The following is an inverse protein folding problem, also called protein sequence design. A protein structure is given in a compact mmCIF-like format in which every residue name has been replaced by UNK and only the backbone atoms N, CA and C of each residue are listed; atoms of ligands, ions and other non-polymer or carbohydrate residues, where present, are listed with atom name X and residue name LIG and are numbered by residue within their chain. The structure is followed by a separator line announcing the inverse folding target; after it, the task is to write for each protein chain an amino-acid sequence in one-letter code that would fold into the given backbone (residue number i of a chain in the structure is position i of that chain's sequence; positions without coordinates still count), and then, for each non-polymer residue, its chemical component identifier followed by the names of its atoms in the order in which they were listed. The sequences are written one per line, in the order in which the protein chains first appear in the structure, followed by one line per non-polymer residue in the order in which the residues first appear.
data_IF_600138231273
#
_entry.id   IF_600138231273
#
_cell.length_a   1.000
_cell.length_b   1.000
_cell.length_c   1.000
_cell.angle_alpha   90.00
_cell.angle_beta   90.00
_cell.angle_gamma   90.00
#
_symmetry.space_group_name_H-M   'P 1'
#
loop_
_entity.id
_entity.type
_entity.pdbx_description
1 polymer ?
#
# COMPACT_ATOMS: atom_id res chain seq x y z
N UNK A 1 -20.23 2.86 -67.73
CA UNK A 1 -20.77 2.09 -67.58
C UNK A 1 -21.05 0.89 -66.35
N UNK A 2 -21.77 1.03 -65.38
CA UNK A 2 -22.90 0.95 -65.18
C UNK A 2 -23.10 0.88 -63.82
N UNK A 3 -24.31 1.64 -62.60
CA UNK A 3 -24.30 1.83 -61.81
C UNK A 3 -25.43 0.54 -61.71
N UNK A 4 -25.24 0.02 -60.19
CA UNK A 4 -26.81 -0.28 -59.61
C UNK A 4 -26.37 -0.31 -57.92
N UNK A 5 -27.12 -0.57 -56.96
CA UNK A 5 -28.30 0.15 -56.69
C UNK A 5 -28.86 -0.26 -55.30
N UNK A 6 -28.37 1.06 -54.35
CA UNK A 6 -28.94 0.32 -52.92
C UNK A 6 -30.24 -0.04 -52.51
N UNK A 7 -30.64 -0.04 -51.91
CA UNK A 7 -32.19 -0.77 -51.27
C UNK A 7 -32.28 0.32 -50.02
N UNK A 8 -33.31 0.89 -49.43
CA UNK A 8 -33.73 1.56 -48.61
C UNK A 8 -34.17 0.90 -47.68
N UNK A 9 -33.72 0.54 -46.02
CA UNK A 9 -34.87 0.62 -44.86
C UNK A 9 -35.83 1.28 -44.59
N UNK A 10 -37.21 0.96 -44.55
CA UNK A 10 -38.31 1.57 -44.23
C UNK A 10 -38.05 1.55 -42.35
N UNK A 11 -38.39 2.14 -41.45
CA UNK A 11 -39.39 2.24 -40.20
C UNK A 11 -40.48 1.86 -40.25
N UNK A 12 -40.26 0.99 -38.95
CA UNK A 12 -41.65 0.52 -37.83
C UNK A 12 -41.36 0.68 -36.93
N UNK A 13 -42.83 1.03 -35.82
CA UNK A 13 -43.06 1.83 -34.68
C UNK A 13 -43.53 0.74 -34.03
N UNK A 14 -43.66 1.26 -32.68
CA UNK A 14 -43.58 -0.19 -31.97
C UNK A 14 -45.31 -0.88 -31.69
N UNK A 15 -45.09 -2.38 -30.62
CA UNK A 15 -46.30 -2.63 -30.18
C UNK A 15 -45.85 -2.99 -28.96
N UNK A 16 -46.28 -2.18 -28.06
CA UNK A 16 -46.99 -2.76 -26.59
C UNK A 16 -47.29 -4.07 -26.30
N UNK A 17 -47.01 -5.13 -25.33
CA UNK A 17 -47.81 -5.90 -24.95
C UNK A 17 -47.12 -5.99 -23.38
N UNK A 18 -47.77 -6.05 -22.71
CA UNK A 18 -47.71 -6.47 -20.89
C UNK A 18 -47.74 -7.76 -20.57
N UNK A 19 -47.03 -8.30 -19.70
CA UNK A 19 -47.38 -9.54 -19.17
C UNK A 19 -46.70 -9.57 -17.78
N UNK A 20 -47.96 -9.60 -16.79
CA UNK A 20 -47.33 -9.70 -15.21
C UNK A 20 -47.28 -10.94 -15.16
N UNK A 21 -46.18 -11.59 -14.34
CA UNK A 21 -45.64 -12.51 -13.84
C UNK A 21 -45.63 -13.05 -12.38
N UNK A 22 -46.83 -13.48 -11.81
CA UNK A 22 -47.23 -13.33 -10.67
C UNK A 22 -46.32 -14.61 -10.23
N UNK A 23 -45.76 -14.49 -9.13
CA UNK A 23 -44.97 -15.67 -8.01
C UNK A 23 -45.64 -16.24 -7.17
N UNK A 24 -45.62 -17.74 -7.35
CA UNK A 24 -46.54 -18.52 -6.11
C UNK A 24 -44.87 -18.84 -5.21
N UNK A 25 -45.06 -18.79 -3.81
CA UNK A 25 -44.58 -19.04 -3.14
C UNK A 25 -45.09 -20.57 -2.63
N UNK A 26 -44.06 -21.67 -2.32
CA UNK A 26 -43.94 -22.71 -2.35
C UNK A 26 -43.85 -22.80 -0.68
N UNK A 27 -44.21 -23.05 0.24
CA UNK A 27 -43.54 -23.06 1.56
C UNK A 27 -43.24 -24.61 1.83
N UNK A 28 -42.25 -24.99 2.33
CA UNK A 28 -41.92 -26.14 3.12
C UNK A 28 -41.28 -25.80 4.77
N UNK A 29 -42.38 -27.11 5.21
CA UNK A 29 -42.01 -26.38 6.96
C UNK A 29 -40.81 -27.21 7.64
N UNK A 30 -39.97 -25.96 8.59
CA UNK A 30 -39.19 -27.00 9.29
C UNK A 30 -37.40 -26.31 9.15
N UNK A 31 -37.38 -24.84 9.91
CA UNK A 31 -35.78 -24.65 10.36
C UNK A 31 -36.17 -23.21 11.75
N UNK A 32 -35.58 -23.56 12.55
CA UNK A 32 -36.31 -22.68 13.82
C UNK A 32 -35.13 -21.31 13.09
N UNK A 33 -36.14 -20.23 13.11
CA UNK A 33 -35.45 -18.85 12.89
C UNK A 33 -34.29 -18.74 14.64
N UNK A 34 -33.22 -18.22 14.25
CA UNK A 34 -32.62 -17.72 15.03
C UNK A 34 -32.05 -16.28 14.42
N UNK A 35 -33.07 -15.26 15.62
CA UNK A 35 -32.73 -13.84 15.22
C UNK A 35 -31.32 -13.33 15.49
N UNK A 36 -30.80 -12.95 14.65
CA UNK A 36 -29.40 -12.39 15.17
C UNK A 36 -29.79 -10.58 14.98
N UNK A 37 -30.05 -10.25 16.21
CA UNK A 37 -29.97 -8.84 15.88
C UNK A 37 -28.59 -8.02 16.02
N UNK A 38 -27.87 -7.24 15.24
CA UNK A 38 -27.08 -6.61 14.48
C UNK A 38 -27.42 -5.06 15.14
N UNK A 39 -26.69 -4.68 15.69
CA UNK A 39 -26.70 -3.15 16.39
C UNK A 39 -25.55 -2.71 15.60
N UNK A 40 -26.14 -2.05 14.57
CA UNK A 40 -24.69 -1.07 13.83
C UNK A 40 -24.89 0.37 14.67
N UNK A 41 -23.23 0.23 15.26
CA UNK A 41 -22.90 1.88 15.94
C UNK A 41 -23.31 2.72 14.37
N UNK A 42 -24.12 3.79 14.93
CA UNK A 42 -24.15 5.12 13.68
C UNK A 42 -23.33 6.07 14.97
N UNK A 43 -22.09 6.39 14.70
CA UNK A 43 -21.75 7.40 15.07
C UNK A 43 -20.78 8.16 14.13
N UNK A 44 -20.91 9.46 13.59
CA UNK A 44 -20.16 10.29 12.49
C UNK A 44 -20.85 10.95 11.95
N UNK A 45 -21.71 12.00 12.75
CA UNK A 45 -22.25 13.11 11.21
C UNK A 45 -22.56 13.67 12.47
N UNK A 46 -21.61 15.52 12.66
CA UNK A 46 -22.48 16.45 13.11
C UNK A 46 -21.22 17.52 12.93
N UNK A 47 -21.32 18.21 11.98
CA UNK A 47 -20.38 19.52 12.38
C UNK A 47 -20.63 20.60 11.12
N UNK A 48 -21.80 21.35 10.75
CA UNK A 48 -21.43 22.50 10.29
C UNK A 48 -22.90 23.15 10.67
N UNK A 49 -22.67 24.60 11.00
CA UNK A 49 -23.22 25.71 11.14
C UNK A 49 -23.67 26.31 12.53
N UNK A 50 -22.48 27.59 12.84
CA UNK A 50 -23.34 29.03 13.16
C UNK A 50 -21.58 29.43 13.65
N UNK A 51 -21.49 30.84 12.79
CA UNK A 51 -21.77 31.79 12.47
C UNK A 51 -22.00 33.19 13.42
N UNK A 52 -21.31 34.15 12.96
CA UNK A 52 -21.27 35.30 13.28
C UNK A 52 -20.97 36.29 14.47
N UNK A 53 -20.61 37.39 14.86
CA UNK A 53 -20.47 38.47 15.14
C UNK A 53 -19.91 39.19 16.51
N UNK A 54 -19.73 39.83 16.98
CA UNK A 54 -19.03 41.26 16.82
C UNK A 54 -18.22 41.69 17.59
N UNK A 55 -17.50 42.84 17.83
CA UNK A 55 -16.77 44.12 18.22
C UNK A 55 -16.72 43.91 19.26
N UNK A 56 -14.95 44.13 19.86
CA UNK A 56 -15.32 46.06 20.93
C UNK A 56 -14.43 46.00 22.33
N UNK A 57 -13.60 46.33 21.30
CA UNK A 57 -12.90 47.49 22.44
C UNK A 57 -12.70 47.27 23.78
N UNK A 58 -11.13 47.61 24.24
CA UNK A 58 -10.78 48.81 25.60
C UNK A 58 -9.94 48.17 26.98
N UNK A 59 -9.25 48.19 27.08
CA UNK A 59 -7.89 48.33 27.60
C UNK A 59 -8.29 48.29 29.49
N UNK A 60 -6.80 48.28 29.75
CA UNK A 60 -6.28 48.66 31.35
C UNK A 60 -6.93 47.81 32.15
N UNK A 61 -6.20 47.21 33.41
CA UNK A 61 -5.31 47.92 34.42
C UNK A 61 -4.64 46.55 34.95
N UNK A 62 -3.62 47.14 35.67
CA UNK A 62 -2.68 46.51 36.60
C UNK A 62 -3.41 46.47 37.68
N UNK A 63 -3.28 45.13 38.33
CA UNK A 63 -3.24 45.12 39.91
C UNK A 63 -2.45 44.22 40.29
N UNK A 64 -1.33 44.07 41.22
CA UNK A 64 -0.53 43.05 41.65
C UNK A 64 -1.53 43.06 43.02
N UNK A 65 -1.02 41.38 43.56
CA UNK A 65 -1.75 41.09 44.41
C UNK A 65 -0.58 39.93 44.91
N UNK A 66 -0.47 39.80 46.16
CA UNK A 66 1.11 39.68 46.88
C UNK A 66 1.02 38.19 47.01
N UNK A 67 2.29 37.41 47.42
CA UNK A 67 2.84 36.02 47.95
C UNK A 67 2.03 35.61 49.21
N UNK A 68 1.50 34.97 49.09
CA UNK A 68 1.39 34.22 50.84
C UNK A 68 2.43 32.73 50.91
N UNK A 69 3.27 32.65 51.58
CA UNK A 69 3.83 31.59 51.86
C UNK A 69 2.85 30.44 52.12
N UNK A 70 3.16 29.08 51.86
CA UNK A 70 2.85 27.73 52.63
C UNK A 70 3.03 27.76 53.63
N UNK A 71 2.89 26.98 54.78
CA UNK A 71 3.21 26.70 56.30
C UNK A 71 4.05 25.62 56.26
N UNK A 72 5.26 25.53 56.73
CA UNK A 72 6.27 24.01 57.11
C UNK A 72 5.23 23.04 58.13
N UNK A 73 5.47 21.83 57.19
CA UNK A 73 4.88 20.73 57.41
C UNK A 73 5.84 19.90 58.59
N UNK A 74 6.16 20.37 59.71
CA UNK A 74 6.71 19.42 60.69
C UNK A 74 6.48 17.93 60.67
N UNK A 75 7.75 17.23 60.43
CA UNK A 75 7.41 15.56 60.29
C UNK A 75 7.85 15.20 61.83
N UNK A 76 7.42 14.58 62.41
CA UNK A 76 7.41 13.65 63.99
C UNK A 76 8.22 12.39 63.19
N UNK A 77 9.45 12.25 63.58
CA UNK A 77 9.91 10.81 63.86
C UNK A 77 9.33 9.90 64.88
N UNK A 78 9.21 8.56 64.42
CA UNK A 78 9.13 8.01 65.68
C UNK A 78 10.35 6.98 65.80
N UNK A 79 10.86 7.43 67.08
CA UNK A 79 12.11 6.40 67.70
C UNK A 79 11.47 4.97 67.43
N UNK A 80 12.09 4.05 66.87
CA UNK A 80 12.32 2.53 66.74
C UNK A 80 13.00 1.90 67.90
N UNK A 81 12.64 1.72 69.06
CA UNK A 81 13.33 0.73 69.94
C UNK A 81 13.72 -0.57 69.25
N UNK A 82 15.01 -0.87 69.00
CA UNK A 82 15.23 -2.08 68.85
C UNK A 82 15.21 -3.01 70.10
N UNK A 83 14.84 -4.05 69.96
CA UNK A 83 14.71 -5.07 70.84
C UNK A 83 13.24 -6.12 71.01
N UNK A 84 13.18 -6.54 69.59
CA UNK A 84 12.57 -8.33 70.27
C UNK A 84 12.09 -8.53 68.51
N UNK A 85 12.81 -8.91 68.06
CA UNK A 85 12.77 -9.76 67.02
C UNK A 85 13.59 -11.13 66.44
N UNK A 86 14.18 -11.64 67.90
CA UNK A 86 14.79 -12.98 67.39
C UNK A 86 13.64 -14.28 68.52
N UNK A 87 12.82 -14.83 67.91
CA UNK A 87 12.53 -16.00 68.46
C UNK A 87 11.32 -16.29 67.50
N UNK A 88 10.70 -16.82 66.26
CA UNK A 88 9.75 -17.75 65.66
C UNK A 88 9.78 -18.00 64.00
N UNK A 89 11.20 -18.43 63.57
CA UNK A 89 11.19 -19.02 62.72
C UNK A 89 11.18 -20.18 62.49
N UNK A 90 9.88 -21.01 62.81
CA UNK A 90 9.48 -22.37 62.78
C UNK A 90 9.75 -22.92 61.57
N UNK A 91 10.18 -24.47 61.52
CA UNK A 91 10.38 -25.35 60.65
C UNK A 91 9.90 -25.28 59.22
N UNK A 92 8.39 -25.20 59.22
CA UNK A 92 7.35 -24.75 58.11
C UNK A 92 7.71 -23.84 57.70
N UNK A 93 8.40 -22.69 57.96
CA UNK A 93 8.18 -21.35 57.10
C UNK A 93 9.75 -21.82 56.02
N UNK A 94 10.30 -22.65 56.18
CA UNK A 94 11.51 -23.19 55.65
C UNK A 94 10.97 -24.01 54.35
N UNK A 95 10.11 -24.77 54.12
CA UNK A 95 9.83 -26.06 53.67
C UNK A 95 9.24 -25.18 52.73
N UNK A 96 7.73 -23.99 53.28
CA UNK A 96 7.25 -23.28 52.22
C UNK A 96 8.06 -22.40 51.29
N UNK A 97 9.47 -21.98 52.23
CA UNK A 97 10.21 -21.08 51.05
C UNK A 97 10.98 -21.70 50.10
N UNK A 98 11.35 -23.12 50.17
CA UNK A 98 12.15 -24.03 49.65
C UNK A 98 10.72 -24.43 48.21
N UNK A 99 9.73 -25.20 49.06
CA UNK A 99 8.81 -25.10 47.80
C UNK A 99 8.38 -23.76 46.79
N UNK A 100 8.16 -22.83 47.33
CA UNK A 100 7.87 -21.40 46.74
C UNK A 100 9.00 -21.57 45.60
N UNK A 101 10.21 -21.78 46.11
CA UNK A 101 11.91 -21.30 45.17
C UNK A 101 11.45 -22.81 44.09
N UNK A 102 11.41 -23.85 44.56
CA UNK A 102 11.44 -25.10 43.38
C UNK A 102 10.64 -24.89 42.39
N UNK A 103 9.07 -24.34 42.87
CA UNK A 103 8.10 -24.08 41.59
C UNK A 103 8.41 -22.76 40.89
N UNK A 104 9.10 -21.64 41.45
CA UNK A 104 10.05 -20.51 40.31
C UNK A 104 11.12 -20.96 40.09
N UNK A 105 11.78 -22.08 40.14
CA UNK A 105 13.17 -22.98 39.25
C UNK A 105 12.05 -23.45 37.91
N UNK A 106 10.76 -24.16 38.31
CA UNK A 106 10.45 -24.42 37.00
C UNK A 106 10.28 -23.62 36.01
N UNK A 107 11.46 -22.94 35.20
CA UNK A 107 10.93 -21.87 34.58
C UNK A 107 10.04 -21.59 33.89
N UNK A 108 9.51 -20.41 34.15
CA UNK A 108 9.01 -19.94 32.36
C UNK A 108 9.99 -19.46 31.35
N UNK A 109 10.13 -21.02 31.02
CA UNK A 109 10.39 -21.38 29.47
C UNK A 109 9.69 -19.97 28.79
N UNK A 110 10.98 -18.71 28.41
CA UNK A 110 9.81 -17.60 27.43
C UNK A 110 9.04 -19.06 26.40
N UNK A 111 7.67 -19.04 26.16
CA UNK A 111 6.97 -19.52 25.34
C UNK A 111 7.50 -18.89 24.04
N UNK A 112 8.24 -19.96 23.65
CA UNK A 112 9.44 -19.65 22.40
C UNK A 112 7.50 -19.82 21.27
N UNK A 113 7.54 -18.28 20.59
CA UNK A 113 6.66 -18.43 19.64
C UNK A 113 6.68 -19.47 18.72
N UNK A 114 5.95 -20.88 18.75
CA UNK A 114 5.49 -21.79 17.67
C UNK A 114 5.74 -20.92 16.37
N UNK A 115 6.95 -21.06 15.92
CA UNK A 115 7.64 -20.23 14.10
C UNK A 115 5.80 -21.81 13.67
N UNK A 116 5.02 -20.75 13.42
CA UNK A 116 3.68 -21.57 12.29
C UNK A 116 4.09 -21.82 11.26
N UNK A 117 3.99 -22.80 10.83
CA UNK A 117 3.94 -23.03 9.08
C UNK A 117 3.26 -23.08 8.35
N UNK A 118 3.56 -22.38 7.21
CA UNK A 118 2.57 -21.94 6.35
C UNK A 118 2.69 -23.27 5.45
N UNK A 119 1.79 -24.03 4.75
CA UNK A 119 1.77 -24.86 3.37
C UNK A 119 1.16 -23.85 2.28
N UNK A 120 1.98 -24.23 1.55
CA UNK A 120 0.98 -24.18 -0.12
C UNK A 120 1.47 -25.14 -0.75
N UNK A 121 0.30 -25.30 -1.75
CA UNK A 121 0.77 -26.34 -2.90
C UNK A 121 1.85 -26.88 -3.50
N UNK A 122 3.02 -26.04 -3.21
CA UNK A 122 4.15 -26.36 -3.65
C UNK A 122 5.40 -26.52 -2.87
N UNK A 123 5.16 -25.51 -1.69
CA UNK A 123 6.25 -25.59 -0.90
C UNK A 123 5.68 -25.03 0.58
N UNK A 124 6.65 -25.03 1.77
CA UNK A 124 6.30 -24.80 2.98
C UNK A 124 7.34 -23.87 3.50
N UNK A 125 6.88 -22.95 4.57
CA UNK A 125 7.44 -21.55 4.94
C UNK A 125 6.98 -20.97 5.91
N UNK A 126 7.41 -20.19 7.31
CA UNK A 126 7.68 -19.76 8.30
C UNK A 126 7.76 -18.54 7.84
N UNK A 127 6.50 -17.39 8.45
CA UNK A 127 6.20 -15.72 8.30
C UNK A 127 7.13 -15.20 9.25
N UNK A 128 8.43 -15.31 9.29
CA UNK A 128 9.06 -14.51 10.85
C UNK A 128 8.73 -13.19 11.05
N UNK A 129 8.26 -12.23 11.66
CA UNK A 129 7.93 -11.03 11.86
C UNK A 129 9.08 -10.57 12.73
N UNK A 130 9.99 -9.96 11.95
CA UNK A 130 11.52 -9.07 11.71
C UNK A 130 11.36 -7.63 12.76
N UNK A 131 10.32 -6.60 12.26
CA UNK A 131 10.29 -5.33 13.12
C UNK A 131 8.81 -4.85 13.51
N UNK A 132 8.57 -4.62 13.92
CA UNK A 132 7.37 -3.51 14.54
C UNK A 132 7.21 -2.39 14.35
N UNK A 133 6.34 -1.27 15.04
CA UNK A 133 6.54 0.02 15.58
C UNK A 133 6.57 0.75 13.90
N UNK A 134 6.74 0.66 12.77
CA UNK A 134 6.20 1.42 11.50
C UNK A 134 4.49 1.85 11.33
N UNK A 135 4.83 3.15 11.26
CA UNK A 135 3.58 3.67 11.08
C UNK A 135 3.28 3.45 9.46
N UNK A 136 2.51 2.98 8.95
CA UNK A 136 1.63 2.78 7.64
C UNK A 136 2.84 3.03 6.27
N UNK A 137 3.97 1.69 6.87
CA UNK A 137 4.75 1.50 5.73
C UNK A 137 4.33 1.68 4.46
N UNK A 138 5.13 1.50 3.32
CA UNK A 138 4.42 1.68 2.15
C UNK A 138 5.44 0.70 1.14
N UNK A 139 6.69 1.15 1.40
CA UNK A 139 7.49 0.20 0.32
C UNK A 139 8.96 -0.14 1.24
N UNK A 140 9.79 -0.69 0.57
CA UNK A 140 11.53 -1.15 1.10
C UNK A 140 12.49 -1.01 -0.57
N UNK A 141 13.80 -1.19 -0.10
CA UNK A 141 14.62 -1.03 -0.58
C UNK A 141 15.82 -1.82 0.15
N UNK A 142 16.78 -2.97 -0.20
CA UNK A 142 17.49 -3.02 0.30
C UNK A 142 18.86 -2.59 -0.29
N UNK A 143 19.80 -2.02 0.68
CA UNK A 143 20.88 -1.44 0.54
C UNK A 143 22.14 -2.62 0.49
N UNK A 144 23.14 -2.68 -0.57
CA UNK A 144 24.62 -3.66 -0.42
C UNK A 144 24.71 -3.88 0.80
N UNK A 145 25.24 -3.30 1.50
CA UNK A 145 25.80 -3.65 3.00
C UNK A 145 24.75 -3.96 4.18
N UNK A 146 23.28 -4.46 3.58
CA UNK A 146 22.35 -4.81 4.48
C UNK A 146 21.27 -4.42 5.36
N UNK A 147 21.56 -3.44 5.07
CA UNK A 147 20.46 -2.13 5.42
C UNK A 147 19.33 -2.24 4.72
N UNK A 148 18.52 -1.66 5.20
CA UNK A 148 17.51 -1.65 4.54
C UNK A 148 16.62 0.24 4.48
N UNK A 149 16.19 0.73 3.87
CA UNK A 149 15.18 1.72 3.10
C UNK A 149 13.74 1.37 3.69
N UNK A 150 13.00 1.90 4.27
CA UNK A 150 11.62 1.78 4.53
C UNK A 150 10.96 3.01 4.65
N UNK A 151 10.05 3.56 3.14
CA UNK A 151 9.23 4.41 3.56
C UNK A 151 7.97 4.55 4.33
N UNK A 152 7.85 5.12 5.22
CA UNK A 152 6.31 5.26 5.98
C UNK A 152 4.95 6.43 5.63
N UNK A 153 4.23 6.52 4.93
CA UNK A 153 3.40 6.78 4.47
C UNK A 153 3.06 8.51 4.98
N UNK A 154 3.12 8.79 6.32
CA UNK A 154 3.05 9.86 6.86
C UNK A 154 4.38 10.89 6.40
N UNK A 155 5.07 10.53 5.33
CA UNK A 155 6.21 11.47 5.19
C UNK A 155 8.12 10.93 5.56
N UNK A 156 7.72 9.75 6.31
CA UNK A 156 9.43 9.20 7.01
C UNK A 156 9.83 8.41 6.20
N UNK A 157 11.12 8.56 6.06
CA UNK A 157 12.12 7.80 5.22
C UNK A 157 12.86 7.07 6.76
N UNK A 158 12.88 5.64 6.81
CA UNK A 158 13.33 5.01 7.76
C UNK A 158 14.40 3.71 7.39
N UNK A 159 15.43 4.57 8.02
CA UNK A 159 16.84 3.16 8.16
C UNK A 159 16.77 2.32 9.34
N UNK A 160 16.43 1.21 8.65
CA UNK A 160 16.59 -0.07 9.42
C UNK A 160 18.08 -0.79 9.12
N UNK A 161 18.59 -1.50 10.05
CA UNK A 161 20.03 -2.06 10.25
C UNK A 161 20.19 -3.22 9.76
N UNK A 162 21.20 -3.80 9.36
CA UNK A 162 21.38 -5.69 8.95
C UNK A 162 20.54 -6.54 10.20
N UNK A 163 20.73 -6.03 11.15
CA UNK A 163 19.96 -7.15 12.37
C UNK A 163 18.45 -6.73 12.67
N UNK A 164 17.89 -5.96 11.22
CA UNK A 164 16.67 -5.18 11.97
C UNK A 164 16.19 -4.74 12.63
N UNK A 165 17.05 -3.71 13.25
CA UNK A 165 16.72 -3.02 14.49
C UNK A 165 16.27 -1.53 13.87
N UNK A 166 15.67 -0.80 14.00
CA UNK A 166 15.10 0.72 13.61
C UNK A 166 16.37 1.26 13.98
N UNK A 167 16.45 2.53 13.37
CA UNK A 167 17.23 3.66 13.71
C UNK A 167 15.93 4.78 14.45
N UNK A 168 16.56 5.00 15.28
CA UNK A 168 15.81 6.13 16.22
C UNK A 168 15.45 7.33 15.82
N UNK A 169 16.11 8.11 14.60
CA UNK A 169 15.47 9.25 14.19
C UNK A 169 15.18 8.92 12.60
N UNK A 170 14.13 9.29 11.71
CA UNK A 170 13.70 8.75 10.13
C UNK A 170 15.24 10.11 9.87
N UNK A 171 15.28 9.43 8.35
CA UNK A 171 16.44 9.96 7.17
C UNK A 171 16.03 11.10 7.37
N UNK A 172 16.87 12.39 7.20
CA UNK A 172 16.33 14.02 6.86
C UNK A 172 16.77 14.04 5.67
N UNK A 173 16.29 15.30 4.56
CA UNK A 173 16.81 16.27 4.05
C UNK A 173 15.92 15.83 2.69
N UNK A 174 14.42 14.62 3.24
CA UNK A 174 13.80 15.08 1.50
C UNK A 174 13.12 16.11 1.17
N UNK A 175 12.57 16.21 -0.01
CA UNK A 175 11.67 17.58 -0.16
C UNK A 175 10.03 17.56 0.69
N UNK A 176 9.30 18.41 0.75
CA UNK A 176 8.13 18.75 1.60
C UNK A 176 7.18 17.81 0.88
N UNK A 177 6.76 16.98 1.64
CA UNK A 177 5.51 15.74 1.47
C UNK A 177 4.06 15.95 1.88
N UNK A 178 3.03 15.72 1.56
CA UNK A 178 1.90 16.52 1.47
C UNK A 178 1.31 14.79 1.94
N UNK A 179 1.31 14.48 3.38
CA UNK A 179 0.40 13.05 4.12
C UNK A 179 -1.10 13.72 3.61
N UNK A 180 -1.80 13.14 3.40
CA UNK A 180 -2.69 13.46 3.06
C UNK A 180 -3.98 12.51 2.71
N UNK A 181 -4.71 11.84 3.15
CA UNK A 181 -5.50 10.63 2.40
C UNK A 181 -4.64 9.36 1.96
N UNK A 182 -4.71 8.81 1.22
CA UNK A 182 -3.66 8.14 0.68
C UNK A 182 -2.42 8.17 -0.18
N UNK A 183 -2.09 9.46 0.09
CA UNK A 183 -1.39 10.69 -0.23
C UNK A 183 -0.02 10.26 0.57
N UNK A 184 1.09 10.85 0.50
CA UNK A 184 2.37 10.60 1.68
C UNK A 184 3.60 10.28 1.00
N UNK A 185 4.70 9.23 1.26
CA UNK A 185 5.67 9.20 1.16
C UNK A 185 5.62 7.73 0.45
N UNK A 186 5.91 7.22 -0.91
CA UNK A 186 5.67 5.96 -1.46
C UNK A 186 6.46 4.94 -1.63
N UNK A 187 6.95 4.84 -2.99
CA UNK A 187 8.27 3.87 -3.41
C UNK A 187 9.13 4.42 -2.69
N UNK A 188 10.29 3.44 -2.48
CA UNK A 188 11.46 3.70 -2.42
C UNK A 188 12.36 2.82 -3.72
N UNK A 189 13.09 2.91 -4.49
CA UNK A 189 14.01 2.16 -5.08
C UNK A 189 15.46 2.61 -4.98
N UNK A 190 16.91 2.13 -4.62
CA UNK A 190 17.84 2.08 -5.39
C UNK A 190 18.02 1.77 -6.97
N UNK A 191 19.50 2.78 -7.49
CA UNK A 191 20.02 2.54 -8.63
C UNK A 191 20.18 1.51 -8.95
N UNK A 192 19.89 0.69 -10.19
CA UNK A 192 21.11 -0.69 -10.24
C UNK A 192 21.92 -0.59 -10.44
N UNK A 193 22.94 0.58 -10.59
CA UNK A 193 24.18 0.79 -10.78
C UNK A 193 24.48 1.53 -8.87
N UNK A 194 24.13 1.00 -7.89
CA UNK A 194 24.25 1.85 -6.30
C UNK A 194 25.19 2.02 -5.93
N UNK A 195 26.14 1.02 -6.40
CA UNK A 195 27.56 0.84 -5.46
C UNK A 195 28.46 1.38 -6.24
N UNK A 196 28.13 2.35 -7.03
CA UNK A 196 28.87 3.05 -8.32
C UNK A 196 28.51 4.87 -8.11
N UNK A 197 27.33 4.66 -8.23
CA UNK A 197 26.86 6.26 -8.17
C UNK A 197 25.91 6.53 -6.95
N UNK A 198 25.13 5.91 -5.96
CA UNK A 198 24.37 5.59 -4.69
C UNK A 198 23.50 6.49 -4.87
N UNK A 199 22.68 6.49 -5.88
CA UNK A 199 21.61 7.33 -6.04
C UNK A 199 20.60 6.44 -5.59
N UNK A 200 19.59 6.77 -4.46
CA UNK A 200 18.24 6.45 -4.07
C UNK A 200 17.24 7.44 -4.86
N UNK A 201 16.14 6.70 -5.29
CA UNK A 201 14.95 7.09 -5.95
C UNK A 201 13.53 6.51 -4.87
N UNK A 202 12.66 7.81 -4.96
CA UNK A 202 11.42 7.97 -3.90
C UNK A 202 10.74 8.67 -4.87
N UNK A 203 9.29 8.08 -4.40
CA UNK A 203 8.10 8.36 -5.06
C UNK A 203 7.37 9.42 -4.13
N UNK A 204 6.95 10.27 -3.93
CA UNK A 204 5.86 10.99 -2.99
C UNK A 204 4.99 11.98 -3.38
N UNK A 205 3.78 12.82 -2.50
CA UNK A 205 2.65 13.25 -2.95
C UNK A 205 3.66 14.87 -2.48
N UNK A 206 3.76 15.70 -3.85
CA UNK A 206 4.54 16.44 -3.56
C UNK A 206 3.53 17.80 -3.96
N UNK A 207 3.40 18.72 -2.57
CA UNK A 207 2.35 20.27 -2.67
C UNK A 207 2.83 21.06 -3.82
N UNK A 208 2.19 21.74 -4.10
CA UNK A 208 2.20 22.87 -5.14
C UNK A 208 0.85 23.74 -5.81
N UNK A 209 1.35 24.50 -6.50
CA UNK A 209 0.09 24.88 -6.93
C UNK A 209 -1.09 24.26 -8.04
N UNK A 210 -2.64 24.39 -7.54
CA UNK A 210 -3.45 23.83 -7.99
C UNK A 210 -3.72 22.58 -6.68
N UNK A 211 -3.05 22.23 -6.06
CA UNK A 211 -2.99 21.06 -4.57
C UNK A 211 -1.72 20.22 -4.81
N UNK A 212 -1.62 19.12 -5.28
CA UNK A 212 -0.65 17.94 -4.79
C UNK A 212 -0.80 16.99 -5.74
N UNK A 213 0.50 16.45 -6.22
CA UNK A 213 0.91 15.10 -6.92
C UNK A 213 1.72 14.27 -6.69
N UNK A 214 1.89 13.54 -7.34
CA UNK A 214 3.12 12.18 -7.39
C UNK A 214 4.42 12.72 -8.24
N UNK A 215 5.62 13.09 -7.80
CA UNK A 215 6.93 13.49 -8.00
C UNK A 215 7.84 12.29 -7.81
N UNK A 216 8.97 12.35 -8.61
CA UNK A 216 9.66 11.59 -8.25
C UNK A 216 11.33 12.43 -7.82
N UNK A 217 11.51 11.95 -6.83
CA UNK A 217 12.99 12.77 -6.84
C UNK A 217 14.37 11.45 -6.23
N UNK A 218 15.50 12.07 -6.52
CA UNK A 218 16.79 11.44 -6.23
C UNK A 218 17.55 11.47 -5.15
N UNK A 219 18.14 11.22 -4.55
CA UNK A 219 19.12 11.36 -3.93
C UNK A 219 20.46 10.50 -3.32
N UNK A 220 21.03 10.81 -2.39
CA UNK A 220 22.40 9.96 -1.71
C UNK A 220 22.06 10.02 -0.34
N UNK A 221 22.56 9.05 0.24
CA UNK A 221 22.19 9.05 1.73
C UNK A 221 23.80 9.39 2.44
N UNK A 222 23.91 10.03 3.03
CA UNK A 222 24.91 10.61 4.07
C UNK A 222 24.58 9.99 5.45
N UNK A 223 24.96 9.13 6.34
CA UNK A 223 24.34 8.93 7.54
C UNK A 223 23.00 8.90 7.31
N UNK A 224 22.58 9.24 8.52
CA UNK A 224 21.22 9.38 8.25
C UNK A 224 20.54 10.92 7.33
N UNK A 225 21.10 11.14 6.77
CA UNK A 225 20.51 12.61 5.58
C UNK A 225 20.50 11.90 4.24
N UNK A 226 19.82 12.43 3.63
CA UNK A 226 19.31 12.49 2.04
C UNK A 226 20.54 14.01 1.49
N UNK A 227 21.58 14.16 0.68
CA UNK A 227 21.99 15.02 -0.31
C UNK A 227 22.07 14.54 -1.73
N UNK A 228 22.39 15.97 -2.26
CA UNK A 228 22.33 16.09 -3.32
C UNK A 228 20.96 15.59 -3.71
N UNK A 229 19.99 16.43 -3.78
CA UNK A 229 18.49 15.59 -3.87
C UNK A 229 17.88 16.98 -5.08
N UNK A 230 17.83 15.68 -5.96
CA UNK A 230 17.02 16.19 -7.20
C UNK A 230 15.50 15.92 -7.38
N UNK A 231 14.64 16.80 -7.88
CA UNK A 231 13.27 16.81 -8.06
C UNK A 231 13.40 16.17 -9.51
N UNK A 232 13.06 15.44 -10.25
CA UNK A 232 13.30 14.75 -11.38
C UNK A 232 11.95 15.08 -12.49
N UNK A 233 10.71 14.56 -11.68
CA UNK A 233 9.29 14.57 -12.13
C UNK A 233 8.76 14.93 -10.95
N UNK A 234 7.78 15.90 -11.73
CA UNK A 234 6.24 16.63 -11.04
C UNK A 234 5.26 16.35 -11.72
N UNK A 235 4.00 15.79 -11.38
CA UNK A 235 2.63 15.46 -11.96
C UNK A 235 1.76 16.91 -12.16
N UNK A 236 1.32 17.10 -13.57
CA UNK A 236 0.57 18.10 -13.78
C UNK A 236 -0.76 17.69 -14.86
N UNK A 237 -2.00 18.61 -14.67
CA UNK A 237 -2.00 19.47 -13.37
C UNK A 237 -2.23 18.41 -12.05
N UNK A 238 -1.55 19.14 -10.77
CA UNK A 238 -1.83 18.75 -9.32
C UNK A 238 -4.06 18.95 -9.16
N UNK A 239 -3.96 18.19 -8.10
CA UNK A 239 -5.23 18.23 -7.84
C UNK A 239 -5.07 18.05 -5.80
N UNK A 240 -6.26 18.65 -5.77
CA UNK A 240 -6.86 18.79 -4.29
C UNK A 240 -7.54 17.11 -3.99
N UNK A 241 -7.75 16.64 -4.65
CA UNK A 241 -8.25 14.94 -4.59
C UNK A 241 -7.06 13.97 -3.66
N UNK A 242 -7.63 13.18 -2.14
CA UNK A 242 -6.84 12.52 -1.93
C UNK A 242 -6.41 11.24 -1.79
N UNK A 243 -6.93 10.85 -3.40
CA UNK A 243 -6.59 9.04 -3.31
C UNK A 243 -6.19 9.18 -4.64
N UNK A 244 -5.54 7.70 -5.11
CA UNK A 244 -5.07 7.13 -6.38
C UNK A 244 -3.52 8.35 -7.12
N UNK A 245 -3.09 7.88 -6.02
CA UNK A 245 -1.56 8.66 -6.48
C UNK A 245 -0.81 7.45 -7.41
N UNK A 246 -0.97 6.24 -7.48
CA UNK A 246 -0.37 5.01 -8.09
C UNK A 246 1.45 5.70 -7.19
N UNK A 247 2.43 5.72 -8.11
CA UNK A 247 3.52 5.71 -6.92
C UNK A 247 4.86 4.85 -6.66
N UNK A 248 4.63 3.78 -8.15
CA UNK A 248 5.40 2.86 -7.95
C UNK A 248 6.49 3.13 -8.77
N UNK A 249 8.45 2.85 -8.61
CA UNK A 249 9.51 2.79 -9.25
C UNK A 249 9.90 1.78 -10.21
N UNK A 250 10.29 1.45 -10.97
CA UNK A 250 10.72 0.44 -11.60
C UNK A 250 12.16 0.57 -12.52
N UNK A 251 13.01 -0.48 -12.26
CA UNK A 251 14.25 0.48 -13.66
C UNK A 251 14.11 -0.56 -13.85
N UNK A 252 14.60 -0.36 -15.58
CA UNK A 252 14.78 -1.35 -16.62
C UNK A 252 16.18 -2.15 -16.81
N UNK A 253 17.20 -2.73 -17.70
CA UNK A 253 18.41 -2.87 -17.85
C UNK A 253 18.68 -1.99 -18.81
N UNK A 254 17.96 -0.97 -19.60
CA UNK A 254 18.74 -0.01 -20.36
C UNK A 254 18.47 1.27 -20.15
N UNK A 255 18.53 1.14 -18.46
CA UNK A 255 18.72 2.53 -17.55
C UNK A 255 17.47 3.60 -17.48
N UNK A 256 16.64 3.02 -18.04
CA UNK A 256 14.97 3.67 -18.14
C UNK A 256 14.39 3.60 -16.79
N UNK A 257 13.73 4.57 -16.19
CA UNK A 257 13.01 4.45 -15.01
C UNK A 257 11.70 4.73 -14.95
N UNK A 258 10.29 3.88 -14.40
CA UNK A 258 9.22 3.97 -15.24
C UNK A 258 8.47 4.36 -13.92
N UNK A 259 7.52 5.20 -13.62
CA UNK A 259 6.94 5.75 -12.46
C UNK A 259 5.41 5.84 -12.68
N UNK A 260 4.65 5.13 -11.74
CA UNK A 260 2.91 4.59 -12.32
C UNK A 260 2.48 6.03 -11.32
N UNK A 261 1.23 6.07 -12.43
CA UNK A 261 0.42 7.01 -11.55
C UNK A 261 -1.31 6.65 -11.29
N UNK A 262 -1.87 7.37 -10.75
CA UNK A 262 -3.62 7.29 -10.58
C UNK A 262 -3.76 8.46 -11.23
N UNK A 263 -5.72 8.02 -11.31
CA UNK A 263 -6.21 8.93 -12.08
C UNK A 263 -6.93 9.99 -11.33
N UNK A 264 -6.63 10.23 -9.37
CA UNK A 264 -6.33 11.10 -8.63
C UNK A 264 -7.95 11.26 -8.08
N UNK A 265 -8.70 10.19 -8.14
CA UNK A 265 -10.00 10.28 -8.23
C UNK A 265 -11.03 11.16 -9.05
N UNK A 266 -10.43 11.42 -10.59
CA UNK A 266 -11.27 11.97 -11.65
C UNK A 266 -10.40 11.23 -12.39
N UNK A 267 -11.81 10.19 -12.82
CA UNK A 267 -11.52 9.04 -13.82
C UNK A 267 -11.22 9.61 -15.25
N UNK A 268 -12.02 10.97 -15.71
CA UNK A 268 -12.05 11.29 -17.02
C UNK A 268 -10.36 11.71 -17.63
N UNK A 269 -10.00 12.22 -16.54
CA UNK A 269 -8.41 12.56 -16.76
C UNK A 269 -7.63 11.19 -17.09
N UNK A 270 -8.00 10.13 -16.54
CA UNK A 270 -7.12 8.76 -17.05
C UNK A 270 -6.62 8.84 -18.83
N UNK A 271 -7.81 9.48 -19.47
CA UNK A 271 -7.55 9.15 -21.22
C UNK A 271 -7.54 10.94 -21.70
N UNK A 272 -6.85 11.50 -20.83
CA UNK A 272 -6.12 12.73 -21.22
C UNK A 272 -4.42 12.93 -21.89
N UNK A 273 -4.22 13.34 -22.76
CA UNK A 273 -2.74 13.11 -23.34
C UNK A 273 -2.24 13.94 -22.57
N UNK A 274 -2.70 15.44 -22.10
CA UNK A 274 -2.05 16.45 -21.70
C UNK A 274 -2.44 16.43 -20.07
N UNK A 275 -2.53 15.57 -19.78
CA UNK A 275 -2.54 14.99 -18.26
C UNK A 275 -2.17 13.94 -18.06
N UNK A 276 -1.13 13.97 -16.72
CA UNK A 276 -0.69 12.94 -16.24
C UNK A 276 -1.26 11.68 -15.57
N UNK A 277 -2.17 11.86 -15.02
CA UNK A 277 -3.12 11.04 -14.11
C UNK A 277 -3.18 10.13 -15.06
N UNK A 278 -3.41 8.95 -14.15
CA UNK A 278 -3.41 7.20 -14.45
C UNK A 278 -2.84 7.12 -16.01
N UNK A 279 -1.48 7.35 -15.66
CA UNK A 279 -0.17 6.77 -16.58
C UNK A 279 0.97 6.44 -15.90
N UNK A 280 1.43 5.79 -17.19
CA UNK A 280 3.13 5.10 -16.75
C UNK A 280 4.01 6.08 -16.89
N UNK A 281 4.58 6.70 -16.11
CA UNK A 281 5.57 7.66 -17.08
C UNK A 281 6.92 7.35 -16.73
N UNK A 282 8.14 7.07 -18.43
CA UNK A 282 9.08 6.71 -18.43
C UNK A 282 10.30 8.03 -18.54
N UNK A 283 11.57 7.91 -18.18
CA UNK A 283 12.60 8.80 -18.21
C UNK A 283 13.92 7.88 -17.94
N UNK A 284 14.92 8.63 -18.41
CA UNK A 284 16.13 8.58 -18.01
C UNK A 284 16.03 8.69 -16.37
N UNK A 285 17.23 7.86 -16.09
CA UNK A 285 17.26 7.94 -14.74
C UNK A 285 17.52 9.42 -13.93
N UNK A 286 17.95 10.49 -14.77
CA UNK A 286 18.21 11.55 -14.58
C UNK A 286 16.84 12.34 -14.97
N UNK A 287 15.88 12.28 -15.37
CA UNK A 287 14.75 12.97 -15.46
C UNK A 287 14.71 13.48 -16.74
N UNK A 288 15.44 13.14 -17.80
CA UNK A 288 15.04 13.62 -18.97
C UNK A 288 14.30 12.83 -19.77
N UNK A 289 13.35 13.20 -20.50
CA UNK A 289 12.92 12.37 -21.44
C UNK A 289 13.15 11.32 -22.90
N UNK A 290 12.70 10.46 -22.57
CA UNK A 290 13.49 9.66 -23.89
C UNK A 290 12.93 10.04 -25.12
N UNK A 291 13.56 9.82 -26.01
CA UNK A 291 12.70 10.69 -27.26
C UNK A 291 12.30 9.64 -28.67
N UNK A 292 12.39 8.06 -27.63
CA UNK A 292 11.65 6.60 -28.52
C UNK A 292 10.56 6.96 -27.39
N UNK A 293 10.28 7.77 -26.43
CA UNK A 293 8.77 7.61 -26.13
C UNK A 293 7.38 7.28 -27.01
N UNK A 294 6.40 7.15 -26.82
CA UNK A 294 5.19 6.74 -27.90
C UNK A 294 4.62 7.98 -28.10
N UNK A 295 4.61 9.26 -27.20
CA UNK A 295 3.43 10.26 -27.39
C UNK A 295 4.77 11.41 -27.60
N UNK A 296 5.82 11.52 -27.85
CA UNK A 296 6.80 12.68 -27.86
C UNK A 296 7.03 13.52 -28.72
N UNK A 297 6.25 12.87 -29.73
CA UNK A 297 6.18 13.63 -31.44
C UNK A 297 4.56 14.29 -31.91
N UNK A 298 3.75 13.75 -30.56
CA UNK A 298 2.49 14.12 -30.63
C UNK A 298 1.66 15.64 -29.84
N UNK A 299 1.77 16.26 -30.70
CA UNK A 299 1.15 17.75 -30.45
C UNK A 299 -0.13 17.62 -29.38
N UNK A 300 0.22 18.25 -28.07
CA UNK A 300 -0.73 18.47 -27.02
C UNK A 300 -0.40 17.21 -26.11
N UNK A 301 0.14 16.00 -26.23
CA UNK A 301 0.31 15.13 -25.31
C UNK A 301 1.56 15.70 -24.35
N UNK A 302 1.69 14.89 -23.39
CA UNK A 302 3.01 15.12 -22.41
C UNK A 302 3.90 14.13 -23.19
N UNK A 303 5.22 14.53 -23.33
CA UNK A 303 6.09 13.50 -23.71
C UNK A 303 6.65 12.36 -22.73
N UNK A 304 6.36 12.73 -21.52
CA UNK A 304 6.88 11.87 -20.44
C UNK A 304 5.54 10.57 -20.27
N UNK A 305 4.79 10.21 -20.82
CA UNK A 305 3.82 9.17 -20.93
C UNK A 305 4.47 8.06 -21.66
N UNK A 306 4.31 7.09 -21.01
CA UNK A 306 4.44 5.99 -21.78
C UNK A 306 3.29 5.09 -22.15
N UNK A 307 1.81 5.22 -20.96
CA UNK A 307 0.55 4.66 -21.27
C UNK A 307 -0.80 5.56 -20.97
N UNK A 308 -1.59 4.90 -20.79
CA UNK A 308 -2.57 5.53 -20.53
C UNK A 308 -3.34 5.28 -19.81
N UNK A 309 -5.32 5.69 -19.48
CA UNK A 309 -6.13 5.08 -18.72
C UNK A 309 -5.82 3.88 -17.91
N UNK A 310 -5.48 4.16 -16.90
CA UNK A 310 -5.06 3.57 -15.84
C UNK A 310 -6.04 3.86 -14.78
N UNK A 311 -6.38 3.24 -13.97
CA UNK A 311 -7.06 4.19 -12.40
C UNK A 311 -6.47 4.38 -11.32
N UNK A 312 -5.29 3.25 -10.81
CA UNK A 312 -4.82 3.31 -9.39
C UNK A 312 -3.72 2.14 -9.23
N UNK A 313 -2.37 2.25 -10.18
CA UNK A 313 -1.38 1.30 -10.27
C UNK A 313 -0.39 1.01 -9.13
N UNK A 314 -0.66 0.15 -8.24
CA UNK A 314 -0.12 0.18 -6.68
C UNK A 314 1.21 -0.98 -7.00
N UNK A 315 0.94 -1.61 -7.74
CA UNK A 315 2.30 -2.66 -7.88
C UNK A 315 2.71 -2.13 -9.83
N UNK A 316 4.46 -2.77 -9.85
CA UNK A 316 4.94 -2.63 -10.56
C UNK A 316 6.58 -4.07 -10.71
N UNK A 317 6.54 -4.63 -11.76
CA UNK A 317 7.69 -5.05 -11.73
C UNK A 317 8.00 -5.69 -13.11
N UNK A 318 9.45 -5.73 -13.36
CA UNK A 318 10.06 -6.01 -14.52
C UNK A 318 9.66 -7.60 -14.37
N UNK A 319 9.68 -8.28 -15.52
CA UNK A 319 9.12 -10.03 -15.80
C UNK A 319 10.68 -10.51 -15.76
N UNK A 320 11.07 -11.35 -15.23
CA UNK A 320 12.82 -11.76 -15.43
C UNK A 320 13.23 -12.19 -16.23
N UNK A 321 12.34 -12.99 -17.36
CA UNK A 321 13.09 -13.26 -18.20
C UNK A 321 12.74 -12.37 -19.85
N UNK A 322 11.54 -11.58 -19.59
CA UNK A 322 11.36 -10.54 -21.01
C UNK A 322 11.77 -9.95 -20.62
N UNK A 323 12.18 -8.76 -19.52
CA UNK A 323 12.09 -7.86 -19.07
C UNK A 323 10.95 -6.29 -19.65
N UNK A 324 9.82 -7.38 -19.34
CA UNK A 324 8.39 -6.56 -19.72
C UNK A 324 7.77 -6.06 -18.99
N UNK A 325 7.39 -4.75 -18.42
CA UNK A 325 6.99 -4.20 -17.60
C UNK A 325 5.61 -5.03 -17.27
N UNK A 326 5.49 -5.39 -16.00
CA UNK A 326 3.82 -5.81 -15.81
C UNK A 326 3.35 -4.57 -14.17
N UNK A 327 2.22 -4.68 -14.21
CA UNK A 327 1.77 -3.64 -13.50
C UNK A 327 0.30 -4.46 -12.94
N UNK A 328 0.14 -4.24 -11.60
CA UNK A 328 -1.78 -4.50 -11.11
C UNK A 328 -2.08 -2.76 -10.78
N UNK A 329 -3.75 -2.55 -11.16
CA UNK A 329 -4.02 -1.66 -10.36
C UNK A 329 -5.12 -2.07 -9.77
N UNK A 330 -6.08 -1.06 -8.82
CA UNK A 330 -7.00 -0.93 -8.08
C UNK A 330 -8.47 -0.39 -8.82
N UNK A 331 -9.52 -1.45 -9.41
CA UNK A 331 -10.48 -1.41 -9.90
C UNK A 331 -11.54 -0.59 -8.98
N UNK A 332 -12.73 -0.28 -8.94
CA UNK A 332 -13.60 0.63 -8.47
C UNK A 332 -13.92 -0.35 -7.46
N UNK A 333 -15.63 -0.57 -7.30
CA UNK A 333 -16.27 -2.06 -6.98
C UNK A 333 -15.81 -3.34 -7.88
N UNK A 334 -14.57 -4.09 -7.42
CA UNK A 334 -13.82 -5.05 -8.08
C UNK A 334 -13.77 -4.52 -9.32
N UNK A 335 -12.57 -5.52 -10.32
CA UNK A 335 -12.06 -4.83 -11.08
C UNK A 335 -10.79 -4.64 -10.61
N UNK A 336 -10.11 -5.23 -9.90
CA UNK A 336 -8.70 -5.33 -10.15
C UNK A 336 -8.08 -5.84 -10.86
N UNK A 337 -7.32 -5.46 -11.64
CA UNK A 337 -6.47 -5.83 -12.99
C UNK A 337 -4.76 -6.01 -12.41
N UNK A 338 -4.35 -7.43 -13.49
CA UNK A 338 -2.95 -7.63 -13.99
C UNK A 338 -2.88 -7.14 -15.49
N UNK A 339 -1.73 -6.21 -15.90
CA UNK A 339 -1.59 -5.72 -16.69
C UNK A 339 -0.64 -5.64 -17.50
N UNK A 340 -0.22 -6.30 -18.60
CA UNK A 340 0.85 -6.49 -19.26
C UNK A 340 1.47 -4.88 -19.75
N UNK A 341 2.20 -4.20 -19.58
CA UNK A 341 2.47 -2.99 -19.98
C UNK A 341 3.47 -2.77 -21.13
N UNK A 342 2.73 -2.32 -21.85
CA UNK A 342 3.19 -1.63 -23.59
C UNK A 342 3.18 -0.13 -23.91
N UNK A 343 4.20 0.36 -24.34
CA UNK A 343 4.54 1.21 -25.18
C UNK A 343 3.26 2.24 -25.74
N UNK A 344 2.69 2.95 -25.39
CA UNK A 344 1.45 3.58 -26.21
C UNK A 344 0.40 3.29 -25.88
N UNK A 345 0.47 2.05 -25.31
CA UNK A 345 -1.63 1.63 -25.23
C UNK A 345 -2.35 2.24 -23.80
N UNK A 346 -3.55 2.33 -24.67
CA UNK A 346 -4.75 2.83 -23.31
C UNK A 346 -5.52 1.59 -23.20
N UNK A 347 -5.41 1.61 -21.30
CA UNK A 347 -5.75 0.64 -20.70
C UNK A 347 -7.06 0.68 -20.18
N UNK A 348 -7.93 1.72 -20.78
CA UNK A 348 -9.25 1.85 -21.05
C UNK A 348 -9.88 2.57 -19.90
N UNK A 349 -9.22 2.61 -18.52
CA UNK A 349 -10.33 3.62 -17.80
C UNK A 349 -10.93 4.80 -17.67
N UNK A 350 -11.66 5.70 -17.86
CA UNK A 350 -12.84 4.60 -17.72
C UNK A 350 -13.90 4.24 -18.37
N UNK A 351 -13.17 4.16 -19.68
CA UNK A 351 -14.68 3.92 -20.56
C UNK A 351 -14.60 2.64 -21.29
N UNK A 352 -13.54 1.56 -20.31
CA UNK A 352 -13.36 -0.19 -19.94
C UNK A 352 -13.49 -0.34 -18.56
N UNK A 353 -14.26 -1.48 -18.00
CA UNK A 353 -13.84 -1.81 -16.63
C UNK A 353 -14.13 -2.97 -16.36
N UNK A 354 -14.24 -4.09 -15.39
CA UNK A 354 -14.39 -5.24 -14.94
C UNK A 354 -15.55 -4.56 -13.78
N UNK A 355 -15.17 -3.16 -13.40
CA UNK A 355 -16.11 -3.17 -11.56
C UNK A 355 -16.92 -2.42 -12.04
N UNK A 356 -17.64 -1.70 -10.60
CA UNK A 356 -18.88 -1.13 -10.90
C UNK A 356 -18.57 0.22 -10.01
N UNK A 357 -19.81 1.26 -9.90
CA UNK A 357 -19.33 2.43 -9.34
C UNK A 357 -19.90 1.52 -7.81
N UNK A 358 -19.40 2.43 -6.69
CA UNK A 358 -19.51 1.87 -5.43
C UNK A 358 -21.29 2.34 -4.44
N UNK A 359 -21.44 1.55 -3.56
CA UNK A 359 -22.61 1.72 -3.16
C UNK A 359 -23.95 0.72 -4.20
N UNK A 360 -24.42 1.57 -5.43
CA UNK A 360 -25.64 1.17 -5.73
C UNK A 360 -24.90 -0.08 -7.24
N UNK A 361 -23.76 -0.42 -7.27
CA UNK A 361 -23.42 -1.33 -8.21
C UNK A 361 -23.47 -1.26 -9.72
N UNK A 362 -23.88 0.37 -10.01
CA UNK A 362 -24.38 0.82 -11.25
C UNK A 362 -23.29 0.90 -12.23
N UNK A 363 -23.34 0.55 -13.46
CA UNK A 363 -22.37 -0.04 -14.43
C UNK A 363 -21.37 1.27 -14.75
N UNK A 364 -19.95 1.37 -15.17
CA UNK A 364 -19.31 2.75 -15.19
C UNK A 364 -18.86 2.46 -16.97
N UNK A 365 -18.15 3.47 -18.30
CA UNK A 365 -18.07 3.44 -18.70
C UNK A 365 -19.11 2.10 -19.85
N UNK A 366 -18.61 2.00 -20.85
CA UNK A 366 -19.18 1.32 -22.05
C UNK A 366 -19.37 -0.66 -22.09
N UNK A 367 -18.80 -1.25 -20.88
CA UNK A 367 -18.23 -2.25 -20.82
C UNK A 367 -16.77 -2.73 -20.47
N UNK A 368 -16.83 -4.15 -20.75
CA UNK A 368 -15.53 -4.49 -19.94
C UNK A 368 -14.31 -4.83 -21.17
N UNK A 369 -14.14 -4.71 -22.05
CA UNK A 369 -13.75 -4.77 -23.77
C UNK A 369 -14.28 -3.39 -24.74
N UNK A 370 -12.92 -3.20 -25.01
CA UNK A 370 -13.48 -1.98 -26.28
C UNK A 370 -12.00 -2.15 -26.72
N UNK A 371 -12.26 -2.57 -28.90
CA UNK A 371 -11.36 -2.08 -29.46
C UNK A 371 -10.78 -0.91 -29.14
N UNK A 372 -8.85 -1.24 -29.26
CA UNK A 372 -8.07 -0.23 -29.37
C UNK A 372 -7.14 -0.04 -27.69
N UNK A 373 -8.42 -1.15 -26.79
CA UNK A 373 -8.11 -0.51 -25.52
C UNK A 373 -7.33 -2.50 -25.19
N UNK A 374 -6.08 -2.29 -24.30
CA UNK A 374 -5.61 -3.53 -23.89
C UNK A 374 -6.44 -3.86 -22.64
N UNK A 375 -6.14 -5.58 -22.58
CA UNK A 375 -7.17 -6.24 -22.07
C UNK A 375 -6.32 -7.21 -20.68
N UNK A 376 -6.65 -6.99 -19.47
CA UNK A 376 -5.49 -7.47 -18.34
C UNK A 376 -5.38 -8.74 -18.07
N UNK A 377 -4.47 -9.37 -17.93
CA UNK A 377 -4.00 -10.52 -17.95
C UNK A 377 -4.36 -11.22 -16.98
N UNK A 378 -5.45 -10.60 -15.45
CA UNK A 378 -6.00 -10.97 -14.71
C UNK A 378 -7.07 -10.13 -14.12
N UNK A 379 -8.43 -10.70 -13.72
CA UNK A 379 -8.97 -9.45 -12.93
C UNK A 379 -9.33 -10.14 -11.74
N UNK A 380 -9.63 -9.08 -10.47
CA UNK A 380 -10.23 -9.54 -9.40
C UNK A 380 -11.70 -9.12 -9.27
N UNK A 381 -13.00 -9.92 -9.33
CA UNK A 381 -14.22 -9.63 -8.69
C UNK A 381 -14.77 -10.89 -7.62
N UNK A 382 -14.49 -10.09 -6.65
CA UNK A 382 -14.24 -9.04 -5.51
C UNK A 382 -12.92 -8.24 -5.39
N UNK A 383 -12.76 -6.88 -5.30
CA UNK A 383 -11.62 -6.67 -5.60
C UNK A 383 -10.72 -6.97 -3.91
N UNK A 384 -9.64 -7.51 -4.41
CA UNK A 384 -8.62 -7.59 -3.06
C UNK A 384 -7.94 -6.84 -2.72
N UNK A 385 -7.63 -5.45 -3.58
CA UNK A 385 -7.08 -3.84 -3.26
C UNK A 385 -5.72 -4.64 -3.39
N UNK A 386 -4.93 -4.80 -4.56
CA UNK A 386 -3.56 -5.32 -4.64
C UNK A 386 -2.70 -4.53 -4.36
N UNK A 387 -0.89 -4.64 -3.76
CA UNK A 387 -0.29 -4.04 -3.50
C UNK A 387 0.79 -3.61 -3.95
N UNK A 388 1.59 -4.44 -2.83
CA UNK A 388 3.51 -4.72 -3.61
C UNK A 388 2.88 -5.79 -4.67
N UNK A 389 3.70 -5.86 -5.65
CA UNK A 389 4.03 -7.04 -6.41
C UNK A 389 5.60 -7.24 -6.92
N UNK A 390 6.16 -8.74 -6.74
CA UNK A 390 7.75 -9.60 -7.28
C UNK A 390 7.59 -10.80 -8.18
N UNK A 391 8.09 -10.85 -8.71
CA UNK A 391 8.15 -12.16 -9.61
C UNK A 391 9.29 -12.66 -8.35
N UNK A 392 8.96 -14.11 -8.48
CA UNK A 392 10.12 -15.32 -8.10
C UNK A 392 10.92 -15.20 -9.08
N UNK A 393 12.27 -15.15 -8.44
CA UNK A 393 13.37 -15.52 -9.12
C UNK A 393 14.13 -15.60 -7.95
N UNK A 394 14.41 -16.75 -7.50
CA UNK A 394 15.44 -16.72 -6.12
C UNK A 394 15.72 -17.97 -5.88
N UNK A 395 16.65 -18.45 -5.14
CA UNK A 395 17.22 -19.65 -4.51
C UNK A 395 16.01 -20.09 -3.58
N UNK A 396 15.71 -18.98 -2.67
CA UNK A 396 15.05 -19.43 -1.18
C UNK A 396 13.76 -20.48 -1.86
N UNK A 397 12.69 -20.11 -2.88
CA UNK A 397 11.61 -20.48 -3.29
C UNK A 397 11.83 -21.25 -4.72
N UNK A 398 12.16 -22.09 -5.15
CA UNK A 398 13.21 -22.43 -6.05
C UNK A 398 11.37 -22.48 -7.03
N UNK A 399 10.55 -23.80 -6.46
CA UNK A 399 9.30 -24.39 -6.73
C UNK A 399 8.32 -22.94 -7.52
N UNK A 400 8.49 -21.90 -6.97
CA UNK A 400 7.78 -20.80 -7.48
C UNK A 400 8.79 -20.02 -8.29
N UNK A 401 9.83 -20.70 -8.77
CA UNK A 401 10.47 -19.14 -9.98
C UNK A 401 9.27 -19.32 -11.04
N UNK A 402 9.62 -17.86 -11.65
CA UNK A 402 8.74 -17.18 -12.60
C UNK A 402 7.54 -17.03 -11.89
N UNK A 403 6.84 -17.47 -10.86
CA UNK A 403 5.78 -16.92 -10.38
C UNK A 403 5.63 -15.75 -10.09
N UNK A 404 4.94 -14.97 -9.93
CA UNK A 404 4.05 -13.89 -9.28
C UNK A 404 3.66 -13.53 -7.88
N UNK A 405 4.23 -12.53 -7.39
CA UNK A 405 3.33 -12.62 -6.34
C UNK A 405 3.15 -11.08 -5.52
N UNK A 406 1.53 -11.26 -5.05
CA UNK A 406 0.77 -9.92 -5.24
C UNK A 406 0.38 -9.98 -3.37
N UNK A 407 0.57 -8.69 -3.51
CA UNK A 407 0.11 -8.71 -1.69
C UNK A 407 -0.87 -7.56 -1.81
N UNK A 408 -1.73 -7.86 -0.90
CA UNK A 408 -3.23 -7.57 -0.78
C UNK A 408 -3.78 -7.29 0.42
N UNK A 409 -4.29 -5.84 -0.01
CA UNK A 409 -4.78 -4.90 1.36
C UNK A 409 -5.96 -5.53 1.72
N UNK A 410 -7.26 -5.71 1.03
CA UNK A 410 -8.29 -5.59 1.67
C UNK A 410 -8.75 -7.51 1.82
N UNK A 411 -8.05 -8.54 0.76
CA UNK A 411 -8.33 -9.30 1.34
C UNK A 411 -7.34 -10.13 2.29
N UNK A 412 -6.28 -9.71 2.90
CA UNK A 412 -5.21 -10.17 3.87
C UNK A 412 -4.64 -10.63 3.34
N UNK A 413 -3.97 -11.26 2.41
CA UNK A 413 -3.71 -11.84 1.47
C UNK A 413 -2.25 -12.32 0.85
N UNK A 414 -1.72 -13.06 1.05
CA UNK A 414 -0.15 -12.88 -0.20
C UNK A 414 -0.77 -13.63 -1.09
N UNK A 415 -1.06 -13.30 -2.33
CA UNK A 415 -1.83 -14.09 -3.62
C UNK A 415 -0.21 -14.55 -4.27
N UNK A 416 -0.48 -15.97 -5.18
CA UNK A 416 0.72 -16.50 -5.68
C UNK A 416 -0.10 -16.43 -6.85
N UNK A 417 0.60 -16.26 -7.84
CA UNK A 417 0.00 -16.30 -9.41
C UNK A 417 0.78 -16.97 -9.96
N UNK A 418 0.40 -18.54 -11.03
CA UNK A 418 1.34 -19.32 -11.05
C UNK A 418 1.03 -18.66 -12.84
N UNK A 419 2.61 -18.90 -13.21
CA UNK A 419 2.84 -18.06 -14.42
C UNK A 419 3.15 -19.70 -15.42
N UNK A 420 2.77 -19.36 -17.05
CA UNK A 420 3.21 -20.22 -18.07
C UNK A 420 3.53 -18.74 -19.06
N UNK A 421 4.59 -18.49 -18.97
CA UNK A 421 5.47 -17.66 -19.56
C UNK A 421 4.45 -15.83 -19.46
N UNK A 422 4.13 -15.45 -20.04
CA UNK A 422 2.81 -14.10 -19.91
C UNK A 422 1.62 -14.94 -19.77
N UNK A 423 0.91 -16.32 -19.15
CA UNK A 423 -0.66 -16.31 -18.77
C UNK A 423 -0.47 -16.96 -17.35
N UNK A 424 -1.37 -16.25 -17.30
CA UNK A 424 -1.82 -16.54 -15.87
C UNK A 424 -2.59 -17.93 -15.61
N UNK A 425 -2.06 -19.19 -15.03
CA UNK A 425 -2.39 -20.48 -15.26
C UNK A 425 -3.03 -20.80 -13.84
N UNK A 426 -2.82 -20.23 -12.82
CA UNK A 426 -3.28 -20.41 -11.50
C UNK A 426 -3.23 -19.86 -10.10
N UNK A 427 -3.74 -19.72 -9.37
CA UNK A 427 -3.82 -18.37 -8.28
C UNK A 427 -4.25 -19.36 -7.34
N UNK A 428 -3.01 -19.20 -6.06
CA UNK A 428 -3.09 -19.48 -4.47
C UNK A 428 -3.16 -17.96 -3.89
N UNK A 429 -3.59 -18.59 -2.85
CA UNK A 429 -3.82 -17.51 -1.79
C UNK A 429 -3.33 -18.14 -0.39
N UNK A 430 -2.31 -17.12 0.01
CA UNK A 430 -1.27 -17.40 0.94
C UNK A 430 -1.70 -16.75 2.29
N UNK A 431 -1.17 -16.86 3.51
CA UNK A 431 -1.06 -16.09 4.78
C UNK A 431 -2.66 -15.32 4.94
N UNK A 432 -3.69 -16.14 4.21
CA UNK A 432 -5.13 -15.23 4.53
C UNK A 432 -5.49 -14.90 6.22
N UNK A 433 -5.28 -13.42 6.14
CA UNK A 433 -5.59 -12.57 7.14
C UNK A 433 -4.86 -12.95 8.54
N UNK A 434 -3.72 -13.85 8.68
CA UNK A 434 -2.42 -14.35 9.68
C UNK A 434 -1.48 -13.24 9.71
N UNK A 435 -1.25 -12.01 8.76
CA UNK A 435 -0.17 -10.86 8.90
C UNK A 435 -0.72 -9.78 8.97
N UNK A 436 -2.68 -9.75 8.07
CA UNK A 436 -2.50 -8.21 8.02
C UNK A 436 -2.98 -8.46 6.78
N UNK A 437 -2.92 -6.53 6.68
CA UNK A 437 -3.28 -5.95 5.52
C UNK A 437 -1.47 -6.03 4.26
N UNK A 438 -0.98 -6.56 3.91
CA UNK A 438 0.03 -7.11 2.89
C UNK A 438 0.11 -5.20 2.08
N UNK A 439 1.05 -4.75 2.29
CA UNK A 439 1.78 -3.21 1.47
C UNK A 439 3.04 -3.51 0.48
N UNK A 440 4.03 -4.13 0.69
CA UNK A 440 4.85 -4.03 -0.18
C UNK A 440 5.64 -5.71 -0.05
N UNK A 441 5.90 -6.07 -0.93
CA UNK A 441 6.51 -7.25 -1.52
C UNK A 441 7.53 -7.44 -2.00
N UNK A 442 8.68 -7.58 -1.69
CA UNK A 442 9.91 -7.66 -2.00
C UNK A 442 10.66 -9.12 -1.80
N UNK A 443 11.99 -9.50 -3.28
CA UNK A 443 12.36 -10.70 -3.07
C UNK A 443 13.96 -10.12 -2.54
N UNK A 444 15.08 -10.20 -1.30
CA UNK A 444 16.21 -9.67 -1.45
C UNK A 444 17.35 -10.73 -1.99
N UNK A 445 18.33 -10.15 -2.07
CA UNK A 445 19.49 -11.12 -2.53
C UNK A 445 19.49 -12.33 -1.91
N UNK A 446 19.19 -12.39 -0.87
CA UNK A 446 19.20 -13.68 0.44
C UNK A 446 18.23 -14.57 0.04
N UNK A 447 17.76 -14.24 -1.67
CA UNK A 447 16.48 -15.08 -2.00
C UNK A 447 15.38 -15.14 -1.17
N UNK A 448 15.30 -14.61 -0.37
CA UNK A 448 13.94 -14.60 0.61
C UNK A 448 13.09 -13.83 0.24
N UNK A 449 11.75 -13.73 0.88
CA UNK A 449 10.63 -12.99 0.36
C UNK A 449 10.55 -11.96 1.22
N UNK A 450 10.47 -10.33 1.18
CA UNK A 450 9.86 -9.51 2.43
C UNK A 450 8.38 -8.86 2.47
N UNK A 451 7.63 -8.80 3.03
CA UNK A 451 6.62 -7.92 3.42
C UNK A 451 6.69 -6.75 4.00
N UNK A 452 5.38 -6.21 4.01
CA UNK A 452 5.00 -5.14 4.89
C UNK A 452 4.24 -4.74 5.16
N UNK A 453 3.23 -4.76 6.19
CA UNK A 453 2.03 -4.63 6.42
C UNK A 453 1.42 -3.13 6.38
N UNK A 454 0.09 -2.73 6.05
CA UNK A 454 0.09 -1.12 6.28
C UNK A 454 -0.93 -1.16 7.21
N UNK A 455 -0.32 -1.01 8.54
CA UNK A 455 -0.99 -0.29 9.77
C UNK A 455 -0.59 1.01 10.01
N UNK A 456 -1.02 1.47 11.35
CA UNK A 456 -0.50 2.26 12.32
C UNK A 456 0.40 1.94 12.85
N UNK A 457 0.67 0.47 13.38
CA UNK A 457 1.81 -0.08 14.38
C UNK A 457 2.13 -1.37 13.03
N UNK A 458 2.57 -1.08 11.64
CA UNK A 458 3.01 -1.96 10.54
C UNK A 458 4.11 -2.38 10.93
N UNK A 459 4.57 -3.94 10.58
CA UNK A 459 5.76 -4.87 10.47
C UNK A 459 6.35 -5.33 9.46
N UNK A 460 7.76 -5.53 9.34
CA UNK A 460 8.15 -6.14 8.59
C UNK A 460 8.39 -7.76 8.87
N UNK A 461 8.00 -8.89 7.93
CA UNK A 461 8.20 -10.49 7.83
C UNK A 461 8.89 -10.72 6.38
N UNK A 462 9.53 -11.47 6.88
CA UNK A 462 9.92 -12.66 6.42
C UNK A 462 9.84 -13.94 5.92
N UNK A 463 9.81 -13.94 4.58
CA UNK A 463 9.24 -15.39 4.16
C UNK A 463 10.26 -16.62 4.37
N UNK A 464 10.60 -17.06 5.27
CA UNK A 464 11.68 -18.00 5.02
C UNK A 464 11.18 -19.99 4.90
N UNK A 465 11.86 -20.43 3.70
CA UNK A 465 11.55 -21.96 3.10
C UNK A 465 11.36 -22.74 5.12
N UNK A 466 10.56 -23.30 5.00
CA UNK A 466 11.31 -24.80 5.83
C UNK A 466 12.33 -25.78 5.01
N UNK A 467 13.53 -25.85 5.92
CA UNK A 467 14.48 -26.58 5.17
C UNK A 467 14.00 -27.99 4.91
N UNK A 468 13.91 -28.66 3.81
CA UNK A 468 14.09 -30.15 3.93
C UNK A 468 14.64 -31.20 4.15
#
# INVERSE_FOLDING_TARGET
MGATGLPAWQSSQPGQVGNQAALTVESVPGSRLVTLLLVSDLQSMTYNRMGMATRGFVSHSSRRIPHRHPPELRILRPTMDKLLLHRFLSRRSLVAWLVLALLSANGLRPAQAETRIVQSAKTSFHPNKLLEGLENPWSMAFLPDGRMLITERPGRLRLVTASFQLYPTPITGLPAIKAAGQGGLFDVAIHPDYENNGWIYWAYNEPGDGGWGTALARGKLQGTRMTSVEVLFSMRPKSRRNQHFGGRIVFDSRGFVYLTLGDRGDRDRAQKMDDHAGSVIRLYDDGRVPQDNPFVKLEGALPEKWTLGNRNIQGAALHPKTGKLWTHEHGPQGGDEVNLMVAGRNYGWPVVTHGTNYGLGTKIGEGQTKAGMAQALKVWVPSIAPSGMAFVDSKGFPEWSGDLLVGSLRAQTLVRLELEGETVVGEERLLVGQVGRIRDVRIAEDGLIYLLTDAPDGALFQLAPTRR
#
